data_IF_654137645535
#
_entry.id   IF_654137645535
#
_cell.length_a   1.000
_cell.length_b   1.000
_cell.length_c   1.000
_cell.angle_alpha   90.00
_cell.angle_beta   90.00
_cell.angle_gamma   90.00
#
_symmetry.space_group_name_H-M   'P 1'
#
loop_
_entity.id
_entity.type
_entity.pdbx_description
1 polymer ?
#
# COMPACT_ATOMS: atom_id res chain seq x y z
N UNK A 1 19.17 9.31 20.08
CA UNK A 1 18.53 8.48 18.06
C UNK A 1 19.83 8.96 17.49
N UNK A 2 20.32 8.06 17.17
CA UNK A 2 21.35 8.02 15.79
C UNK A 2 20.91 8.35 14.93
N UNK A 3 21.21 9.18 13.89
CA UNK A 3 21.05 9.03 12.25
C UNK A 3 19.93 8.18 12.10
N UNK A 4 20.75 6.68 12.27
CA UNK A 4 20.30 5.24 11.52
C UNK A 4 19.55 5.30 12.47
N UNK A 5 18.82 5.02 14.05
CA UNK A 5 17.55 4.87 14.32
C UNK A 5 16.18 5.87 13.85
N UNK A 6 16.89 7.05 13.37
CA UNK A 6 15.50 7.75 12.49
C UNK A 6 15.21 7.41 11.18
N UNK A 7 16.37 7.44 10.50
CA UNK A 7 15.63 6.36 9.08
C UNK A 7 15.05 5.36 9.21
N UNK A 8 15.66 4.31 9.99
CA UNK A 8 14.58 2.85 10.89
C UNK A 8 13.30 3.27 11.16
N UNK A 9 13.15 4.43 11.63
CA UNK A 9 11.49 5.20 12.32
C UNK A 9 10.80 5.73 10.84
N UNK A 10 11.70 6.37 10.38
CA UNK A 10 10.64 6.78 8.89
C UNK A 10 10.60 5.78 8.27
N UNK A 11 11.07 4.72 8.31
CA UNK A 11 11.39 3.84 6.75
C UNK A 11 10.11 2.83 7.47
N UNK A 12 9.73 2.08 8.86
CA UNK A 12 8.97 2.13 9.00
C UNK A 12 7.58 2.63 9.41
N UNK A 13 7.17 3.79 9.69
CA UNK A 13 6.41 4.63 9.46
C UNK A 13 5.73 4.13 7.81
N UNK A 14 6.50 5.07 6.89
CA UNK A 14 6.38 4.71 5.60
C UNK A 14 5.71 3.79 4.83
N UNK A 15 6.35 2.67 5.17
CA UNK A 15 6.44 0.88 4.90
C UNK A 15 4.67 0.94 5.53
N UNK A 16 4.18 0.83 6.78
CA UNK A 16 3.11 0.35 7.39
C UNK A 16 2.04 1.48 6.60
N UNK A 17 1.97 2.80 6.47
CA UNK A 17 1.31 3.28 5.58
C UNK A 17 1.32 2.65 3.79
N UNK A 18 2.17 2.22 3.39
CA UNK A 18 2.79 1.82 1.66
C UNK A 18 1.84 0.46 1.85
N UNK A 19 2.28 -0.20 2.97
CA UNK A 19 0.98 -1.95 2.96
C UNK A 19 -0.28 -1.57 3.24
N UNK A 20 -0.39 -0.64 3.80
CA UNK A 20 -2.05 -0.53 4.25
C UNK A 20 -2.78 -0.16 2.72
N UNK A 21 -2.00 0.54 1.53
CA UNK A 21 -2.68 0.73 0.80
C UNK A 21 -2.31 -0.38 -0.14
N UNK A 22 -1.32 -1.25 -0.53
CA UNK A 22 -1.57 -2.26 -1.31
C UNK A 22 -2.45 -3.18 -0.61
N UNK A 23 -2.94 -3.48 0.41
CA UNK A 23 -4.02 -3.86 1.22
C UNK A 23 -5.44 -3.84 0.47
N UNK A 24 -5.62 -2.28 0.22
CA UNK A 24 -6.46 -1.82 -0.32
C UNK A 24 -7.20 -2.49 -1.61
N UNK A 25 -6.00 -1.86 -2.80
CA UNK A 25 -5.64 -1.61 -4.22
C UNK A 25 -5.70 -3.12 -4.82
N UNK A 26 -5.58 -4.47 -3.27
CA UNK A 26 -5.40 -5.80 -3.56
C UNK A 26 -6.58 -6.62 -3.55
N UNK A 27 -7.89 -5.86 -2.72
CA UNK A 27 -9.01 -6.20 -2.88
C UNK A 27 -9.90 -5.23 -3.36
N UNK A 28 -9.87 -4.24 -4.12
CA UNK A 28 -10.22 -3.66 -5.51
C UNK A 28 -10.07 -4.14 -6.77
N UNK A 29 -8.82 -4.46 -6.48
CA UNK A 29 -8.74 -5.62 -8.04
C UNK A 29 -9.04 -6.75 -7.75
N UNK A 30 -8.80 -7.73 -6.34
CA UNK A 30 -10.32 -8.92 -6.87
C UNK A 30 -11.59 -8.70 -6.95
N UNK A 31 -11.89 -7.67 -6.75
CA UNK A 31 -13.44 -7.14 -7.10
C UNK A 31 -13.79 -6.53 -8.27
N UNK A 32 -12.64 -6.17 -8.87
CA UNK A 32 -12.64 -5.39 -10.66
C UNK A 32 -10.88 -5.60 -11.54
N UNK A 33 -11.28 -6.25 -11.95
CA UNK A 33 -9.47 -6.99 -12.42
C UNK A 33 -8.47 -6.30 -13.57
N UNK A 34 -9.81 -4.99 -13.60
CA UNK A 34 -9.22 -4.40 -14.79
C UNK A 34 -8.77 -2.73 -14.23
N UNK A 35 -8.24 -2.78 -12.68
CA UNK A 35 -8.04 -1.83 -12.24
C UNK A 35 -6.24 -1.47 -12.34
N UNK A 36 -5.88 -1.12 -13.46
CA UNK A 36 -4.17 -0.89 -14.05
C UNK A 36 -3.58 0.13 -13.32
N UNK A 37 -4.08 0.91 -12.52
CA UNK A 37 -3.87 2.43 -11.87
C UNK A 37 -3.68 1.77 -10.42
N UNK A 38 -4.90 0.71 -9.66
CA UNK A 38 -4.78 0.13 -8.53
C UNK A 38 -3.39 -0.94 -8.37
N UNK A 39 -3.24 -1.70 -9.66
CA UNK A 39 -1.93 -2.57 -9.83
C UNK A 39 -0.32 -1.67 -10.16
N UNK A 40 -0.28 -0.48 -10.74
CA UNK A 40 0.69 0.52 -10.66
C UNK A 40 0.74 1.13 -9.14
N UNK A 41 -0.22 1.08 -8.33
CA UNK A 41 0.29 1.48 -7.06
C UNK A 41 0.99 0.76 -6.05
N UNK A 42 -0.09 -0.69 -6.19
CA UNK A 42 1.17 -1.75 -5.65
C UNK A 42 2.48 -1.95 -5.72
N UNK A 43 2.64 -2.06 -6.96
CA UNK A 43 4.00 -2.37 -7.78
C UNK A 43 4.49 -1.20 -7.08
N UNK A 44 4.21 0.22 -6.82
CA UNK A 44 5.15 0.90 -6.60
C UNK A 44 5.63 1.26 -5.18
N UNK A 45 4.26 0.86 -4.17
CA UNK A 45 4.59 0.74 -2.89
C UNK A 45 5.29 -0.29 -2.32
N UNK A 46 5.60 -1.77 -3.26
CA UNK A 46 6.29 -2.77 -2.90
C UNK A 46 7.96 -2.54 -3.16
N UNK A 47 7.67 -2.25 -4.82
CA UNK A 47 9.35 -1.61 -5.12
C UNK A 47 9.87 -0.33 -4.09
N UNK A 48 9.12 0.61 -3.44
CA UNK A 48 9.86 1.25 -2.46
C UNK A 48 9.88 0.67 -1.38
N UNK A 49 9.05 -0.48 -0.69
CA UNK A 49 9.98 -0.96 0.55
C UNK A 49 11.03 -2.04 0.31
N UNK A 50 11.48 -2.87 -1.14
CA UNK A 50 12.52 -3.23 -1.17
C UNK A 50 13.41 -2.58 -1.29
N UNK A 51 13.53 -1.27 -2.01
CA UNK A 51 14.49 -0.34 -1.97
C UNK A 51 15.09 -0.10 -0.85
N UNK A 52 14.04 0.66 0.12
CA UNK A 52 14.29 1.24 1.34
C UNK A 52 15.22 -0.14 1.90
N UNK A 53 14.67 -0.89 2.52
CA UNK A 53 15.09 -2.09 3.22
C UNK A 53 16.29 -2.64 2.63
N UNK A 54 16.82 -2.93 1.31
CA UNK A 54 17.95 -3.12 0.83
C UNK A 54 18.71 -2.27 1.29
N UNK A 55 18.91 -0.85 1.15
CA UNK A 55 19.71 0.21 1.86
C UNK A 55 19.98 -0.16 2.80
N UNK A 56 18.94 -0.35 3.85
CA UNK A 56 19.12 -0.40 5.27
C UNK A 56 19.78 -1.89 6.15
N UNK A 57 19.90 -3.01 4.70
CA UNK A 57 20.36 -3.94 4.97
C UNK A 57 19.85 -5.29 5.40
N UNK A 58 18.20 -4.72 4.78
CA UNK A 58 17.42 -6.38 5.74
C UNK A 58 17.00 -7.62 4.69
N UNK A 59 18.59 -8.43 4.65
CA UNK A 59 18.33 -9.03 3.37
C UNK A 59 16.72 -10.41 3.30
N UNK A 60 16.57 -10.75 3.99
CA UNK A 60 15.26 -11.52 4.04
C UNK A 60 14.49 -10.76 3.60
N UNK A 61 13.74 -9.76 4.75
CA UNK A 61 13.02 -8.84 3.98
C UNK A 61 12.97 -8.51 2.58
N UNK A 62 14.56 -7.76 1.79
CA UNK A 62 14.53 -7.50 0.72
C UNK A 62 14.16 -9.22 -0.45
N UNK A 63 14.63 -10.24 0.04
CA UNK A 63 14.10 -11.65 -0.48
C UNK A 63 12.43 -11.38 -0.91
N UNK A 64 12.17 -11.18 0.29
CA UNK A 64 10.88 -12.07 0.54
C UNK A 64 9.72 -10.20 -0.80
N UNK A 65 10.48 -9.41 -0.54
CA UNK A 65 9.99 -8.40 -1.31
C UNK A 65 10.39 -8.16 -2.53
N UNK A 66 10.93 -8.57 -3.23
CA UNK A 66 11.72 -9.13 -4.41
C UNK A 66 10.66 -10.27 -5.12
N UNK A 67 10.54 -11.50 -4.19
CA UNK A 67 10.37 -12.40 -4.77
C UNK A 67 8.40 -11.68 -5.04
N UNK A 68 7.95 -10.92 -4.38
CA UNK A 68 6.45 -10.53 -4.57
C UNK A 68 6.69 -9.53 -5.67
N UNK A 69 7.53 -8.97 -5.79
CA UNK A 69 7.90 -7.42 -6.39
C UNK A 69 7.81 -8.13 -8.44
N UNK A 70 8.67 -9.13 -7.96
CA UNK A 70 8.52 -10.29 -9.42
C UNK A 70 7.11 -10.79 -9.86
N UNK A 71 6.60 -11.29 -9.14
CA UNK A 71 5.19 -11.34 -8.77
C UNK A 71 4.35 -10.80 -10.10
N UNK A 72 4.12 -9.45 -8.96
CA UNK A 72 3.46 -8.14 -9.71
C UNK A 72 4.08 -7.80 -10.81
N UNK A 73 5.58 -7.81 -11.43
CA UNK A 73 5.79 -7.37 -12.15
C UNK A 73 5.11 -8.08 -13.74
N UNK A 74 5.32 -9.90 -13.79
CA UNK A 74 4.08 -10.72 -14.80
C UNK A 74 2.69 -9.85 -14.47
N UNK A 75 1.93 -9.63 -13.30
CA UNK A 75 0.89 -9.24 -13.62
C UNK A 75 0.21 -7.70 -14.47
N UNK A 76 0.84 -7.29 -13.90
CA UNK A 76 1.47 -5.96 -14.57
C UNK A 76 1.86 -5.50 -16.17
N UNK A 77 3.03 -6.36 -16.43
CA UNK A 77 3.24 -6.58 -18.26
C UNK A 77 2.47 -7.69 -18.83
N UNK A 78 1.21 -8.17 -17.76
CA UNK A 78 0.13 -9.15 -19.04
C UNK A 78 0.45 -10.93 -19.30
N UNK A 79 1.49 -11.07 -18.55
CA UNK A 79 2.18 -12.60 -18.42
C UNK A 79 1.44 -13.50 -17.98
N UNK A 80 0.76 -13.30 -17.00
CA UNK A 80 0.15 -13.86 -15.79
C UNK A 80 -1.52 -12.48 -15.73
N UNK A 81 -2.60 -13.54 -14.98
CA UNK A 81 -3.62 -12.92 -14.84
C UNK A 81 -3.85 -12.77 -13.50
N UNK A 82 -4.42 -11.97 -12.89
CA UNK A 82 -4.56 -12.16 -11.76
C UNK A 82 -5.79 -12.49 -11.03
N UNK A 83 -5.22 -14.05 -10.43
CA UNK A 83 -6.19 -14.87 -9.51
C UNK A 83 -6.81 -15.02 -7.95
N UNK A 84 -7.93 -15.50 -7.40
CA UNK A 84 -7.64 -15.54 -5.89
C UNK A 84 -6.79 -16.02 -4.81
N UNK A 85 -6.10 -17.10 -5.88
CA UNK A 85 -4.82 -17.61 -4.92
C UNK A 85 -4.03 -16.58 -5.12
N UNK A 86 -3.78 -15.95 -6.21
CA UNK A 86 -2.75 -14.86 -6.52
C UNK A 86 -2.97 -13.80 -5.30
N UNK A 87 -4.21 -13.39 -5.27
CA UNK A 87 -4.20 -11.89 -4.41
C UNK A 87 -4.12 -12.38 -2.76
N UNK A 88 -4.26 -13.68 -2.84
CA UNK A 88 -4.78 -14.53 -1.17
C UNK A 88 -2.71 -14.86 -0.88
N UNK A 89 -2.07 -15.35 -1.96
CA UNK A 89 -0.72 -15.37 -1.22
C UNK A 89 0.14 -13.39 -1.50
N UNK A 90 -0.40 -12.53 -2.37
CA UNK A 90 0.06 -11.28 -2.07
C UNK A 90 -0.50 -10.87 -0.48
N UNK A 91 -1.80 -10.91 0.07
CA UNK A 91 -1.94 -10.54 1.25
C UNK A 91 -1.22 -11.33 2.41
N UNK A 92 -1.16 -12.42 2.02
CA UNK A 92 -0.02 -13.45 2.81
C UNK A 92 1.17 -13.04 2.98
N UNK A 93 2.02 -12.36 1.43
CA UNK A 93 3.05 -11.69 1.38
C UNK A 93 3.26 -10.06 2.61
N UNK A 94 2.14 -9.28 2.30
CA UNK A 94 1.87 -8.39 2.78
C UNK A 94 1.83 -8.29 4.96
N UNK A 95 1.56 -9.19 5.07
CA UNK A 95 1.28 -10.13 6.71
C UNK A 95 2.62 -9.91 7.31
N UNK A 96 3.34 -11.15 6.52
CA UNK A 96 5.14 -11.13 6.13
C UNK A 96 6.08 -10.14 6.49
N UNK A 97 5.94 -9.43 5.54
CA UNK A 97 6.57 -8.34 5.45
C UNK A 97 6.07 -7.23 6.92
N UNK A 98 4.90 -7.42 7.31
CA UNK A 98 4.51 -6.16 8.48
C UNK A 98 4.99 -7.12 9.92
N UNK A 99 4.97 -8.24 9.59
CA UNK A 99 5.80 -8.88 11.05
C UNK A 99 7.21 -9.11 11.28
N UNK A 100 8.29 -8.57 9.79
CA UNK A 100 9.28 -8.27 9.58
C UNK A 100 9.45 -7.23 10.41
N UNK A 101 9.02 -6.35 9.91
CA UNK A 101 9.12 -4.59 10.02
C UNK A 101 9.03 -4.68 12.11
N UNK A 102 7.70 -5.23 12.67
CA UNK A 102 7.60 -5.60 13.54
C UNK A 102 8.84 -6.00 13.88
N UNK A 103 9.76 -7.09 13.62
CA UNK A 103 10.89 -7.60 14.15
C UNK A 103 11.63 -6.22 14.26
N UNK A 104 12.42 -5.80 13.50
CA UNK A 104 13.06 -4.50 13.08
C UNK A 104 12.74 -3.41 14.10
N UNK A 105 11.46 -3.11 14.77
CA UNK A 105 11.17 -2.36 15.43
C UNK A 105 11.71 -2.63 17.22
N UNK A 106 11.34 -3.77 17.08
CA UNK A 106 11.86 -4.34 18.49
C UNK A 106 13.50 -4.92 18.80
N UNK A 107 14.33 -5.09 17.56
CA UNK A 107 15.42 -5.84 17.93
C UNK A 107 16.60 -5.41 16.10
N UNK A 108 16.14 -4.37 15.96
CA UNK A 108 16.88 -3.52 15.00
C UNK A 108 17.35 -5.29 13.86
N UNK A 109 16.37 -6.18 13.61
CA UNK A 109 16.59 -7.30 12.65
C UNK A 109 15.64 -7.90 11.76
N UNK A 110 15.40 -7.84 10.75
CA UNK A 110 14.37 -8.86 10.30
C UNK A 110 13.84 -10.38 10.70
N UNK A 111 14.26 -10.37 11.81
CA UNK A 111 13.35 -11.48 12.24
C UNK A 111 14.25 -13.04 12.05
N UNK A 112 14.48 -13.66 12.51
CA UNK A 112 14.76 -15.44 12.49
C UNK A 112 14.10 -16.36 11.36
N UNK A 113 12.72 -16.12 10.83
CA UNK A 113 12.06 -16.43 9.99
C UNK A 113 12.26 -16.07 8.54
N UNK A 114 12.63 -17.11 7.51
CA UNK A 114 12.81 -16.71 6.05
C UNK A 114 10.96 -16.68 5.07
N UNK A 115 10.29 -17.18 5.90
CA UNK A 115 9.26 -17.22 4.97
C UNK A 115 9.23 -18.19 3.48
N UNK A 116 10.43 -19.04 4.10
CA UNK A 116 10.32 -19.95 2.68
C UNK A 116 9.28 -20.78 1.91
N UNK A 117 8.09 -21.51 2.45
CA UNK A 117 6.79 -21.75 2.24
C UNK A 117 6.35 -20.91 1.10
N UNK A 118 6.25 -19.58 1.92
CA UNK A 118 5.31 -18.40 0.95
C UNK A 118 6.44 -18.28 -0.13
N UNK A 119 7.23 -17.66 -0.22
CA UNK A 119 8.60 -17.27 -1.34
C UNK A 119 8.26 -18.53 -2.45
N UNK A 120 8.19 -19.74 -2.08
CA UNK A 120 8.22 -20.87 -2.97
C UNK A 120 6.78 -20.74 -3.37
N UNK A 121 5.74 -20.74 -2.78
CA UNK A 121 4.47 -20.46 -2.86
C UNK A 121 4.21 -19.24 -4.37
N UNK A 122 4.69 -17.93 -4.06
CA UNK A 122 5.04 -16.62 -4.79
C UNK A 122 5.68 -17.34 -6.38
N UNK A 123 6.95 -17.58 -5.85
CA UNK A 123 7.83 -18.32 -6.76
C UNK A 123 6.84 -19.53 -7.80
N UNK A 124 5.94 -20.28 -7.65
CA UNK A 124 4.87 -21.09 -8.08
C UNK A 124 4.30 -20.37 -8.91
N UNK A 125 3.69 -19.42 -8.49
CA UNK A 125 2.35 -18.80 -8.99
C UNK A 125 3.11 -17.70 -10.40
N UNK A 126 4.05 -17.19 -9.89
CA UNK A 126 4.52 -16.94 -10.84
C UNK A 126 4.96 -17.41 -12.70
N UNK A 127 5.10 -18.66 -12.23
CA UNK A 127 4.75 -19.52 -13.67
C UNK A 127 3.64 -19.68 -14.15
N UNK A 128 2.56 -19.24 -14.26
CA UNK A 128 1.26 -19.17 -14.46
C UNK A 128 0.60 -20.30 -13.92
N UNK A 129 -0.48 -20.48 -13.64
CA UNK A 129 -1.98 -21.84 -13.76
C UNK A 129 -1.66 -22.65 -14.21
N UNK A 130 -0.95 -23.36 -15.07
CA UNK A 130 -0.57 -24.35 -15.26
C UNK A 130 0.19 -25.89 -14.88
N UNK A 131 -0.08 -25.74 -13.10
CA UNK A 131 0.29 -26.57 -12.28
C UNK A 131 -0.95 -27.14 -11.87
N UNK A 132 -1.61 -27.80 -12.22
CA UNK A 132 -3.15 -28.37 -11.79
C UNK A 132 -2.58 -28.81 -10.78
N UNK A 133 -3.23 -28.77 -9.62
CA UNK A 133 -3.39 -29.65 -8.25
C UNK A 133 -4.01 -30.86 -8.76
N UNK A 134 -4.02 -32.24 -8.68
CA UNK A 134 -4.79 -33.43 -8.79
C UNK A 134 -5.33 -33.33 -8.49
N UNK A 135 -6.80 -32.34 -7.92
CA UNK A 135 -8.00 -32.52 -7.33
C UNK A 135 -8.52 -33.99 -7.34
N UNK A 136 -8.58 -34.49 -6.68
CA UNK A 136 -8.54 -36.01 -7.03
C UNK A 136 -10.52 -36.17 -6.78
N UNK A 137 -11.11 -36.06 -7.94
CA UNK A 137 -12.80 -35.65 -7.94
C UNK A 137 -12.70 -37.48 -7.86
N UNK A 138 -13.73 -37.40 -6.97
CA UNK A 138 -14.22 -38.95 -6.68
C UNK A 138 -15.22 -38.98 -7.56
N UNK A 139 -14.51 -39.41 -8.87
CA UNK A 139 -15.65 -40.13 -9.96
C UNK A 139 -16.89 -40.99 -9.13
N UNK A 140 -17.82 -41.05 -10.36
CA UNK A 140 -19.14 -41.39 -9.20
C UNK A 140 -19.33 -43.10 -9.18
N UNK A 141 -20.61 -43.37 -8.43
CA UNK A 141 -20.88 -44.44 -8.23
C UNK A 141 -22.09 -44.22 -8.96
N UNK A 142 -22.46 -45.37 -9.73
CA UNK A 142 -23.26 -45.56 -10.67
C UNK A 142 -24.80 -45.75 -10.36
N UNK A 143 -26.03 -45.05 -10.90
CA UNK A 143 -27.36 -45.72 -10.81
C UNK A 143 -27.74 -45.73 -12.12
N UNK A 144 -27.63 -47.21 -12.22
CA UNK A 144 -28.32 -47.56 -14.02
C UNK A 144 -30.38 -47.49 -13.61
N UNK A 145 -30.54 -46.87 -14.92
CA UNK A 145 -31.89 -47.08 -14.88
C UNK A 145 -32.53 -46.70 -16.64
N UNK A 146 -33.08 -47.74 -17.81
CA UNK A 146 -33.46 -47.76 -18.76
C UNK A 146 -34.47 -46.92 -18.98
N UNK A 147 -35.53 -47.04 -20.41
CA UNK A 147 -34.94 -47.33 -21.50
C UNK A 147 -36.03 -46.45 -22.50
N UNK A 148 -36.14 -46.61 -23.60
CA UNK A 148 -36.85 -46.10 -24.50
C UNK A 148 -35.97 -44.67 -25.34
N UNK A 149 -35.25 -45.36 -26.95
CA UNK A 149 -36.13 -45.29 -27.58
C UNK A 149 -36.87 -44.07 -28.61
N UNK A 150 -36.21 -43.11 -29.76
CA UNK A 150 -36.64 -43.26 -30.72
C UNK A 150 -35.64 -43.11 -31.92
N UNK A 151 -36.03 -43.82 -32.87
CA UNK A 151 -35.06 -43.85 -34.43
C UNK A 151 -35.54 -42.42 -35.57
N UNK A 152 -34.40 -41.91 -36.01
CA UNK A 152 -34.59 -41.46 -37.32
C UNK A 152 -33.15 -41.59 -37.55
N UNK A 153 -32.78 -42.17 -39.18
CA UNK A 153 -32.07 -41.89 -40.10
C UNK A 153 -32.66 -40.73 -41.04
N UNK A 154 -31.13 -40.09 -42.19
CA UNK A 154 -29.99 -40.69 -42.85
C UNK A 154 -29.05 -39.78 -43.42
N UNK A 155 -28.15 -40.61 -44.65
CA UNK A 155 -27.16 -39.91 -45.32
C UNK A 155 -27.97 -38.50 -45.91
N UNK A 156 -27.12 -37.57 -46.34
CA UNK A 156 -25.53 -37.89 -47.02
C UNK A 156 -24.84 -36.23 -46.79
N UNK A 157 -23.64 -35.98 -47.37
CA UNK A 157 -22.84 -36.61 -47.98
C UNK A 157 -21.35 -35.93 -48.26
N UNK A 158 -20.08 -36.60 -49.08
CA UNK A 158 -18.93 -35.44 -49.09
C UNK A 158 -18.33 -36.01 -50.71
N UNK A 159 -17.41 -34.77 -51.16
CA UNK A 159 -16.62 -33.53 -50.65
C UNK A 159 -16.75 -32.76 -51.92
N UNK A 160 -15.44 -31.85 -51.83
CA UNK A 160 -14.53 -31.86 -53.07
C UNK A 160 -13.73 -30.47 -52.61
N UNK A 161 -12.50 -30.46 -53.27
CA UNK A 161 -11.39 -30.14 -53.46
C UNK A 161 -11.64 -28.59 -53.58
N UNK A 162 -10.19 -27.42 -53.77
CA UNK A 162 -9.49 -26.65 -54.13
C UNK A 162 -8.50 -25.92 -54.11
N UNK A 163 -7.29 -25.71 -54.33
CA UNK A 163 -6.15 -25.27 -54.37
C UNK A 163 -5.47 -24.70 -55.47
N UNK A 164 -4.78 -23.72 -56.04
CA UNK A 164 -4.32 -23.05 -55.10
C UNK A 164 -3.80 -21.59 -55.21
N UNK A 165 -3.12 -20.64 -54.68
CA UNK A 165 -2.60 -19.29 -55.66
C UNK A 165 -1.52 -19.04 -54.60
N UNK A 166 0.11 -18.45 -55.59
CA UNK A 166 0.96 -17.40 -55.30
C UNK A 166 0.56 -16.42 -55.20
N UNK A 167 1.35 -15.41 -54.54
CA UNK A 167 3.07 -14.90 -54.08
C UNK A 167 2.55 -13.71 -53.00
N UNK A 168 3.67 -12.95 -52.37
CA UNK A 168 5.10 -12.66 -53.02
C UNK A 168 5.46 -12.28 -51.77
N UNK A 169 7.41 -12.06 -52.07
CA UNK A 169 8.28 -11.57 -51.36
C UNK A 169 8.30 -10.33 -51.22
N UNK A 170 8.55 -9.45 -49.82
CA UNK A 170 9.76 -8.62 -49.24
C UNK A 170 10.73 -8.85 -48.19
N UNK A 171 12.01 -8.81 -48.08
CA UNK A 171 12.51 -8.69 -46.90
C UNK A 171 13.03 -7.22 -46.39
N UNK A 172 13.19 -6.95 -45.66
CA UNK A 172 14.54 -6.11 -45.17
C UNK A 172 14.69 -6.00 -43.75
N UNK A 173 16.23 -6.05 -43.14
CA UNK A 173 17.16 -6.37 -42.19
C UNK A 173 16.87 -4.94 -41.44
N UNK A 174 17.48 -5.34 -39.64
CA UNK A 174 17.81 -3.77 -38.80
C UNK A 174 17.98 -4.02 -37.55
N UNK A 175 18.45 -4.71 -37.35
CA UNK A 175 19.12 -4.19 -35.74
C UNK A 175 19.57 -3.02 -35.08
N UNK A 176 19.35 -2.93 -34.52
CA UNK A 176 19.60 -1.18 -33.46
C UNK A 176 19.33 -1.36 -31.98
N UNK A 177 20.05 -1.43 -31.32
CA UNK A 177 20.47 -1.30 -30.42
C UNK A 177 20.17 -0.02 -29.20
N UNK A 178 19.30 0.17 -28.64
CA UNK A 178 18.62 1.31 -27.41
C UNK A 178 19.96 1.79 -26.44
N UNK A 179 20.27 2.92 -25.93
CA UNK A 179 21.22 3.43 -24.85
C UNK A 179 20.42 3.64 -23.99
N UNK A 180 21.20 3.11 -22.36
CA UNK A 180 20.62 4.39 -21.01
C UNK A 180 21.14 5.26 -20.89
N UNK A 181 20.59 6.29 -20.28
CA UNK A 181 20.35 7.93 -20.16
C UNK A 181 21.10 8.13 -18.60
N UNK A 182 22.24 8.56 -18.47
CA UNK A 182 23.27 8.82 -17.59
C UNK A 182 22.72 9.52 -16.42
N UNK A 183 23.12 9.45 -15.80
CA UNK A 183 22.27 10.50 -14.29
C UNK A 183 23.53 11.38 -14.01
N UNK A 184 24.14 12.23 -14.48
CA UNK A 184 25.43 12.70 -14.02
C UNK A 184 24.99 14.00 -14.20
N UNK A 185 24.53 15.28 -12.94
CA UNK A 185 24.10 16.75 -13.19
C UNK A 185 23.85 17.18 -11.44
N UNK A 186 24.85 17.03 -10.44
CA UNK A 186 24.78 17.46 -9.28
C UNK A 186 25.94 18.59 -9.25
N UNK A 187 25.62 19.86 -8.78
CA UNK A 187 26.87 21.36 -8.69
C UNK A 187 27.05 21.83 -9.76
N UNK A 188 27.03 23.02 -9.79
CA UNK A 188 27.78 24.00 -9.24
C UNK A 188 27.17 24.99 -8.73
N UNK A 189 27.72 25.96 -7.33
CA UNK A 189 27.67 27.42 -6.77
C UNK A 189 28.28 28.18 -7.50
N UNK A 190 27.12 29.30 -7.76
CA UNK A 190 27.42 30.73 -8.55
C UNK A 190 26.94 31.49 -8.13
N UNK A 191 27.07 33.09 -7.48
CA UNK A 191 26.28 33.96 -7.15
C UNK A 191 27.62 34.96 -6.91
N UNK A 192 27.81 36.25 -7.17
CA UNK A 192 27.01 37.10 -7.60
C UNK A 192 26.94 38.53 -8.32
N UNK A 193 25.49 38.49 -8.53
CA UNK A 193 25.57 40.02 -9.28
C UNK A 193 25.22 40.53 -10.93
N UNK A 194 24.15 41.61 -11.12
CA UNK A 194 23.93 41.90 -12.38
C UNK A 194 22.65 42.57 -12.61
N UNK A 195 21.86 43.55 -12.26
CA UNK A 195 21.01 44.77 -12.39
C UNK A 195 20.49 44.56 -13.70
N UNK A 196 19.11 44.35 -13.90
CA UNK A 196 18.26 45.10 -14.57
C UNK A 196 16.15 44.58 -14.69
N UNK A 197 15.46 45.59 -14.40
CA UNK A 197 14.33 45.08 -14.38
C UNK A 197 13.77 45.04 -15.45
N UNK A 198 12.38 44.07 -16.21
CA UNK A 198 11.09 44.99 -16.32
C UNK A 198 9.59 43.84 -15.86
N UNK A 199 8.46 44.67 -16.24
CA UNK A 199 7.36 44.22 -15.35
C UNK A 199 6.63 43.38 -16.49
N UNK A 200 5.93 42.16 -15.73
CA UNK A 200 4.08 41.51 -16.40
C UNK A 200 4.01 40.57 -15.54
N UNK A 201 2.48 40.71 -15.15
CA UNK A 201 1.82 39.49 -15.33
C UNK A 201 1.39 38.55 -14.08
N UNK A 202 0.30 38.79 -13.75
CA UNK A 202 -0.58 38.01 -13.14
C UNK A 202 -0.26 37.13 -11.67
N UNK A 203 -1.39 36.78 -11.22
CA UNK A 203 -2.03 35.65 -10.59
C UNK A 203 -0.24 34.71 -9.57
N UNK A 204 -0.32 34.97 -8.11
CA UNK A 204 0.02 34.12 -6.94
C UNK A 204 -1.85 33.88 -6.56
N UNK A 205 -1.95 32.93 -6.97
CA UNK A 205 -2.85 31.99 -6.54
C UNK A 205 -1.76 30.93 -5.68
N UNK A 206 -1.76 31.49 -4.42
CA UNK A 206 -0.98 30.48 -3.67
C UNK A 206 -1.83 29.38 -3.27
N UNK A 207 -2.05 28.56 -3.89
CA UNK A 207 -2.66 27.07 -3.91
C UNK A 207 -2.32 26.57 -2.52
N UNK A 208 -3.05 26.33 -1.26
CA UNK A 208 -2.83 25.89 0.11
C UNK A 208 -2.14 24.60 -0.21
N UNK A 209 -1.03 24.31 0.24
CA UNK A 209 -0.08 22.94 0.07
C UNK A 209 -0.61 22.42 1.30
N UNK A 210 -1.71 21.57 1.43
CA UNK A 210 -1.96 21.37 3.15
C UNK A 210 -0.57 20.69 3.59
N UNK A 211 -0.05 20.96 4.21
CA UNK A 211 1.14 20.61 5.05
C UNK A 211 0.70 19.86 6.13
N UNK A 212 0.89 18.27 6.09
CA UNK A 212 0.17 17.20 6.59
C UNK A 212 1.61 17.44 7.48
N UNK A 213 1.73 17.33 8.87
CA UNK A 213 2.41 16.57 9.50
C UNK A 213 2.06 15.67 10.37
N UNK A 214 3.03 14.70 9.94
CA UNK A 214 3.26 13.09 10.90
C UNK A 214 3.27 13.56 12.14
N UNK A 215 2.45 12.92 13.46
CA UNK A 215 2.39 13.32 14.72
C UNK A 215 2.08 11.59 15.07
N UNK A 216 3.21 11.86 16.01
CA UNK A 216 3.18 10.46 17.04
C UNK A 216 2.08 10.37 17.88
N UNK A 217 0.63 9.20 17.75
CA UNK A 217 -0.03 9.70 18.80
C UNK A 217 -0.20 8.92 20.00
N UNK A 218 1.21 8.90 21.13
CA UNK A 218 1.92 8.76 21.77
C UNK A 218 2.28 10.28 22.74
N UNK A 219 2.89 10.75 22.00
CA UNK A 219 2.54 12.68 21.76
C UNK A 219 1.52 13.42 21.71
N UNK A 220 0.41 12.96 21.12
CA UNK A 220 -0.73 13.50 21.78
C UNK A 220 -1.48 13.59 22.72
N UNK A 221 -1.33 12.34 23.33
CA UNK A 221 -1.77 11.43 24.35
C UNK A 221 -1.21 12.19 25.96
N UNK A 222 0.24 12.26 25.43
CA UNK A 222 1.00 13.03 26.34
C UNK A 222 0.37 14.31 26.91
N UNK A 223 0.19 15.32 25.59
CA UNK A 223 -0.36 16.85 25.38
C UNK A 223 -1.46 16.66 26.13
N UNK A 224 -2.72 15.84 25.46
CA UNK A 224 -3.90 15.88 26.10
C UNK A 224 -3.61 16.21 27.86
N UNK A 225 -2.75 14.79 28.38
CA UNK A 225 -2.64 14.88 29.99
C UNK A 225 -2.34 15.99 30.04
N UNK A 226 -1.45 16.34 29.71
CA UNK A 226 -0.88 17.54 30.42
C UNK A 226 -1.89 19.04 30.13
N UNK A 227 -2.69 19.21 29.50
CA UNK A 227 -3.40 20.08 29.17
C UNK A 227 -4.71 19.79 30.33
N UNK A 228 -5.42 18.60 30.49
CA UNK A 228 -5.96 17.85 31.50
C UNK A 228 -5.20 18.52 33.04
N UNK A 229 -4.41 18.19 33.19
CA UNK A 229 -3.77 19.03 34.52
C UNK A 229 -3.54 20.17 34.46
N UNK A 230 -3.41 20.63 33.31
CA UNK A 230 -3.28 22.87 33.16
C UNK A 230 -4.69 22.89 33.72
N UNK A 231 -5.66 22.53 32.55
CA UNK A 231 -7.21 22.88 33.08
C UNK A 231 -7.61 22.54 34.45
N UNK A 232 -7.09 21.47 35.45
CA UNK A 232 -7.54 20.77 36.60
C UNK A 232 -6.63 22.16 37.62
N UNK A 233 -5.17 22.70 37.23
CA UNK A 233 -4.49 23.80 37.88
C UNK A 233 -5.04 25.27 37.64
N UNK A 234 -5.61 25.36 36.35
CA UNK A 234 -6.46 26.61 36.09
C UNK A 234 -7.95 26.60 37.37
N UNK A 235 -8.67 25.56 37.31
CA UNK A 235 -9.68 25.65 37.76
C UNK A 235 -9.34 25.42 39.63
N UNK A 236 -7.78 25.22 40.30
CA UNK A 236 -7.88 25.61 41.56
C UNK A 236 -7.11 27.01 41.49
N UNK A 237 -6.62 27.32 40.55
CA UNK A 237 -6.40 28.93 40.78
C UNK A 237 -7.48 29.82 40.57
N UNK A 238 -8.76 29.30 39.78
CA UNK A 238 -9.91 30.09 40.01
C UNK A 238 -10.80 30.16 41.21
N UNK A 239 -10.01 29.26 42.53
CA UNK A 239 -10.72 28.96 43.39
C UNK A 239 -10.08 29.53 44.31
N UNK A 240 -9.26 30.32 44.29
CA UNK A 240 -8.19 30.98 45.27
C UNK A 240 -8.65 32.49 45.51
N UNK A 241 -9.57 32.46 46.94
CA UNK A 241 -9.56 33.56 47.66
C UNK A 241 -9.26 34.90 47.59
N UNK A 242 -7.59 34.07 47.44
CA UNK A 242 -6.40 35.83 47.14
C UNK A 242 -6.90 36.34 45.97
N UNK A 243 -7.50 35.94 44.44
CA UNK A 243 -7.54 36.31 43.21
C UNK A 243 -8.50 37.49 43.46
N UNK A 244 -9.91 37.15 44.56
CA UNK A 244 -11.01 38.19 44.33
C UNK A 244 -10.75 39.64 45.16
N UNK A 245 -9.76 40.02 45.37
CA UNK A 245 -9.28 40.89 45.91
C UNK A 245 -8.65 42.16 44.31
N UNK A 246 -8.06 41.48 43.89
CA UNK A 246 -7.20 42.29 42.10
C UNK A 246 -7.62 41.99 40.93
N UNK A 247 -8.24 43.20 40.82
CA UNK A 247 -8.73 43.00 39.66
C UNK A 247 -8.01 42.74 38.05
N UNK A 248 -6.35 43.04 38.28
CA UNK A 248 -5.01 42.89 37.52
C UNK A 248 -5.00 41.31 37.27
N UNK A 249 -4.78 40.25 37.91
CA UNK A 249 -5.16 39.03 38.50
C UNK A 249 -6.00 38.40 38.27
N UNK A 250 -7.25 38.89 38.46
CA UNK A 250 -8.94 38.40 37.77
C UNK A 250 -8.63 38.25 36.18
N UNK A 251 -7.90 39.73 35.79
CA UNK A 251 -8.36 39.53 34.32
C UNK A 251 -7.26 38.63 33.35
N UNK A 252 -6.29 38.44 33.73
CA UNK A 252 -5.45 37.34 34.07
C UNK A 252 -5.51 36.01 34.11
N UNK A 253 -6.12 36.05 34.85
CA UNK A 253 -6.97 34.62 35.10
C UNK A 253 -8.36 33.75 33.91
N UNK A 254 -8.80 34.98 33.63
CA UNK A 254 -9.82 34.86 32.79
C UNK A 254 -9.16 34.76 31.38
N UNK A 255 -7.97 35.33 30.85
CA UNK A 255 -7.00 35.45 29.91
C UNK A 255 -6.27 33.81 29.55
N UNK A 256 -6.09 33.62 31.04
CA UNK A 256 -5.68 31.94 31.33
C UNK A 256 -6.53 30.81 30.86
N UNK A 257 -7.86 30.99 31.19
CA UNK A 257 -9.07 30.09 30.86
C UNK A 257 -9.39 30.15 29.60
N UNK A 258 -9.08 31.06 29.08
CA UNK A 258 -9.70 31.07 27.62
C UNK A 258 -8.55 30.30 26.73
N UNK A 259 -7.30 30.89 26.75
CA UNK A 259 -6.09 30.02 26.39
C UNK A 259 -6.42 28.52 26.38
N UNK A 260 -6.13 28.09 27.73
CA UNK A 260 -6.49 26.72 28.15
C UNK A 260 -7.70 26.25 27.25
N UNK A 261 -8.54 26.66 27.27
CA UNK A 261 -9.92 26.42 26.59
C UNK A 261 -9.34 25.97 25.11
N UNK A 262 -9.38 26.96 24.21
CA UNK A 262 -8.69 27.21 22.98
C UNK A 262 -7.75 25.76 22.92
N UNK A 263 -6.58 25.53 23.79
CA UNK A 263 -5.66 24.53 23.61
C UNK A 263 -6.42 23.27 23.77
N UNK A 264 -7.00 22.94 24.46
CA UNK A 264 -7.90 21.64 24.81
C UNK A 264 -8.89 21.37 23.68
N UNK A 265 -9.70 22.04 23.27
CA UNK A 265 -10.50 22.08 22.11
C UNK A 265 -9.64 21.95 20.60
N UNK A 266 -8.03 22.18 20.24
CA UNK A 266 -7.48 22.49 19.19
C UNK A 266 -6.57 20.97 19.41
N UNK A 267 -6.35 20.57 20.42
CA UNK A 267 -6.03 18.95 20.46
C UNK A 267 -6.75 17.95 20.71
N UNK A 268 -7.86 17.87 21.31
CA UNK A 268 -9.19 17.43 21.14
C UNK A 268 -9.47 17.42 19.72
N UNK A 269 -9.63 18.34 18.55
CA UNK A 269 -9.58 18.62 17.31
C UNK A 269 -8.55 17.27 16.73
N UNK A 270 -7.00 17.61 17.32
CA UNK A 270 -5.88 17.20 16.87
C UNK A 270 -5.64 15.42 16.90
N UNK A 271 -6.23 15.30 18.09
CA UNK A 271 -6.33 13.46 18.61
C UNK A 271 -8.05 13.16 18.17
N UNK A 272 -9.02 13.86 16.98
CA UNK A 272 -9.92 12.65 16.45
C UNK A 272 -9.59 12.18 15.59
N UNK A 273 -8.91 10.65 15.57
CA UNK A 273 -8.61 9.75 14.62
C UNK A 273 -10.05 10.00 13.85
N UNK A 274 -10.05 9.77 12.61
CA UNK A 274 -11.31 9.45 11.97
C UNK A 274 -11.73 8.41 12.24
N UNK A 275 -12.77 7.70 12.29
CA UNK A 275 -13.71 6.54 12.80
C UNK A 275 -13.24 5.27 11.57
N UNK A 276 -13.37 6.29 10.13
CA UNK A 276 -12.96 5.21 9.20
C UNK A 276 -11.96 4.24 9.14
N UNK A 277 -10.87 4.87 9.81
CA UNK A 277 -9.81 4.49 9.62
C UNK A 277 -10.11 2.64 10.80
N UNK A 278 -10.66 2.84 11.76
CA UNK A 278 -10.83 1.70 12.10
C UNK A 278 -11.63 0.40 11.04
N UNK A 279 -12.55 1.02 9.91
CA UNK A 279 -13.43 0.25 9.11
C UNK A 279 -12.60 0.12 8.04
N UNK A 280 -11.48 0.92 7.99
CA UNK A 280 -10.72 -0.29 6.70
C UNK A 280 -10.11 -1.18 6.82
N UNK A 281 -10.07 -1.60 7.80
CA UNK A 281 -9.84 -3.45 8.25
C UNK A 281 -11.40 -4.27 8.00
N UNK A 282 -11.81 -4.18 8.00
CA UNK A 282 -13.03 -5.17 7.87
C UNK A 282 -13.40 -5.51 6.03
N UNK A 283 -13.19 -4.89 4.93
CA UNK A 283 -13.04 -5.57 3.80
C UNK A 283 -12.23 -6.84 3.42
N UNK A 284 -10.81 -7.05 4.61
CA UNK A 284 -10.45 -7.91 4.23
C UNK A 284 -10.84 -8.85 5.15
N UNK A 285 -11.41 -8.64 6.46
CA UNK A 285 -12.04 -9.45 7.31
C UNK A 285 -13.19 -10.02 6.59
N UNK A 286 -14.31 -9.57 6.08
CA UNK A 286 -15.11 -10.27 5.18
C UNK A 286 -15.09 -10.81 4.14
N UNK A 287 -13.92 -10.96 3.03
CA UNK A 287 -13.13 -11.50 2.36
C UNK A 287 -13.30 -12.91 3.07
N UNK A 288 -11.92 -13.02 3.95
CA UNK A 288 -11.71 -13.76 4.54
C UNK A 288 -12.41 -14.86 4.93
N UNK A 289 -13.36 -13.83 5.96
CA UNK A 289 -14.83 -15.34 6.23
C UNK A 289 -15.89 -15.48 5.16
N UNK A 290 -15.90 -14.64 3.76
CA UNK A 290 -16.40 -15.07 3.02
C UNK A 290 -16.42 -16.44 2.51
N UNK A 291 -14.32 -16.43 2.19
CA UNK A 291 -13.77 -17.69 1.73
C UNK A 291 -13.61 -18.88 2.61
N UNK A 292 -13.88 -18.29 3.85
CA UNK A 292 -13.81 -19.52 4.94
C UNK A 292 -15.45 -19.95 5.35
N UNK A 293 -15.92 -19.21 4.65
CA UNK A 293 -17.65 -20.06 4.54
C UNK A 293 -17.91 -20.52 3.01
N UNK A 294 -16.92 -20.63 2.00
CA UNK A 294 -17.51 -21.38 0.68
C UNK A 294 -18.08 -20.34 0.22
N UNK A 295 -18.28 -18.67 0.21
CA UNK A 295 -18.98 -17.90 -0.69
C UNK A 295 -17.83 -17.23 -1.56
#
# INVERSE_FOLDING_TARGET
>A
MSEMDAAIQEFLVESDENLSQVEKDLLELESHPDGQEALASIFRAIHTVKGTCSFLGYSKLESLAHTGETLLSLLRDGDISLSGEITTALLSMVDAIRKMLACIQESNHDGEEDFAELKSLLTRLQKGSDAGIPMAAPAPAAIQSAQEEHSHTDENDTPETLVPAQAEEHSDEGAGTAEIPDLSGLRTLGNPGGDKAEKGGASHGLSAVDSSIRVDVGLLDKLMNMVGELVLTRNQILQCPILLDDPSLQTSSQRLSLITSELQEGIMKTRMQPIGNIFGKFPRVVRDLALACGK
#
